data_IF_209744402190
#
_entry.id   IF_209744402190
#
_cell.length_a   1.000
_cell.length_b   1.000
_cell.length_c   1.000
_cell.angle_alpha   90.00
_cell.angle_beta   90.00
_cell.angle_gamma   90.00
#
_symmetry.space_group_name_H-M   'P 1'
#
loop_
_entity.id
_entity.type
_entity.pdbx_description
1 polymer ?
#
# COMPACT_ATOMS: atom_id res chain seq x y z
N UNK A 1 24.02 -9.44 14.29
CA UNK A 1 23.26 -10.33 14.71
C UNK A 1 21.87 -10.32 14.24
N UNK A 2 22.06 -11.55 13.46
CA UNK A 2 21.29 -11.99 12.41
C UNK A 2 19.91 -12.38 12.76
N UNK A 3 19.04 -12.22 11.84
CA UNK A 3 17.68 -12.30 11.52
C UNK A 3 17.05 -12.95 13.34
N UNK A 4 16.39 -11.97 13.67
CA UNK A 4 14.89 -12.63 14.40
C UNK A 4 13.77 -12.23 13.89
N UNK A 5 13.31 -12.83 12.85
CA UNK A 5 12.05 -12.95 12.02
C UNK A 5 11.53 -14.87 12.64
N UNK A 6 10.98 -15.07 13.43
CA UNK A 6 10.52 -16.27 13.61
C UNK A 6 9.49 -16.87 12.94
N UNK A 7 10.33 -18.04 12.04
CA UNK A 7 9.53 -19.52 11.63
C UNK A 7 8.63 -20.01 12.51
N UNK A 8 7.27 -19.44 12.37
CA UNK A 8 6.44 -20.24 13.37
C UNK A 8 6.38 -21.66 12.01
N UNK A 9 6.86 -22.85 12.90
CA UNK A 9 6.85 -24.33 12.48
C UNK A 9 5.25 -24.85 12.93
N UNK A 10 4.18 -24.90 12.12
CA UNK A 10 3.21 -25.66 12.69
C UNK A 10 3.38 -26.88 12.66
N UNK A 11 3.23 -27.80 13.77
CA UNK A 11 3.18 -29.68 13.99
C UNK A 11 2.01 -29.89 13.47
N UNK A 12 2.01 -30.48 12.56
CA UNK A 12 0.84 -31.10 12.30
C UNK A 12 0.94 -32.42 13.28
N UNK A 13 -0.59 -32.59 13.70
CA UNK A 13 -0.55 -33.70 14.52
C UNK A 13 -1.71 -34.52 13.87
N UNK A 14 -1.04 -35.63 13.53
CA UNK A 14 -1.63 -37.08 13.58
C UNK A 14 -2.95 -37.55 14.57
N UNK A 15 -4.22 -37.36 14.34
CA UNK A 15 -4.76 -38.61 14.84
C UNK A 15 -5.62 -39.61 14.24
N UNK A 16 -5.35 -40.83 14.31
CA UNK A 16 -5.63 -41.94 13.87
C UNK A 16 -7.76 -42.40 14.35
N UNK A 17 -7.23 -43.09 13.81
CA UNK A 17 -9.32 -43.15 12.99
C UNK A 17 -9.31 -44.80 14.53
N UNK A 18 -10.69 -44.96 15.37
CA UNK A 18 -10.47 -46.04 15.58
C UNK A 18 -12.28 -46.09 15.55
N UNK A 19 -12.11 -47.21 15.00
CA UNK A 19 -14.14 -47.79 14.88
C UNK A 19 -13.91 -49.01 15.84
N UNK A 20 -15.60 -49.01 16.08
CA UNK A 20 -16.19 -49.85 16.88
C UNK A 20 -17.33 -49.28 17.31
N UNK A 21 -18.56 -49.69 17.48
CA UNK A 21 -19.38 -50.93 17.05
C UNK A 21 -20.56 -50.99 17.97
N UNK A 22 -21.47 -51.18 17.34
CA UNK A 22 -23.29 -52.06 17.29
C UNK A 22 -24.05 -51.57 18.76
N UNK A 23 -25.18 -51.11 18.74
CA UNK A 23 -25.74 -51.76 20.00
C UNK A 23 -27.44 -51.59 20.29
N UNK A 24 -28.34 -51.95 19.42
CA UNK A 24 -29.55 -51.25 19.73
C UNK A 24 -30.08 -51.26 20.94
N UNK A 25 -31.01 -50.41 21.20
CA UNK A 25 -32.85 -50.91 21.56
C UNK A 25 -33.78 -49.88 22.19
N UNK A 26 -34.99 -49.54 21.31
CA UNK A 26 -36.20 -49.30 21.66
C UNK A 26 -36.28 -48.52 22.85
N UNK A 27 -36.87 -47.45 23.30
CA UNK A 27 -38.21 -47.65 23.71
C UNK A 27 -39.18 -46.00 23.53
N UNK A 28 -40.24 -46.03 22.49
CA UNK A 28 -41.15 -45.61 22.66
C UNK A 28 -41.58 -44.56 23.98
N UNK A 29 -41.81 -43.11 23.21
CA UNK A 29 -42.95 -42.27 23.81
C UNK A 29 -43.29 -41.06 22.95
N UNK A 30 -44.49 -40.88 22.31
CA UNK A 30 -45.26 -39.86 21.59
C UNK A 30 -45.32 -39.04 22.86
N UNK A 31 -45.43 -37.83 22.17
CA UNK A 31 -46.35 -36.35 22.56
C UNK A 31 -46.22 -35.48 21.38
N UNK A 32 -47.69 -35.24 20.68
CA UNK A 32 -48.20 -34.15 20.04
C UNK A 32 -47.67 -32.52 20.34
N UNK A 33 -47.51 -31.87 19.36
CA UNK A 33 -47.58 -31.02 19.24
C UNK A 33 -48.39 -29.93 17.97
N UNK A 34 -49.64 -29.53 18.59
CA UNK A 34 -50.71 -29.27 18.26
C UNK A 34 -49.95 -27.79 16.78
N UNK A 35 -50.20 -27.86 15.88
CA UNK A 35 -50.25 -26.73 14.85
C UNK A 35 -51.55 -25.55 14.97
N UNK A 36 -50.72 -24.81 15.69
CA UNK A 36 -51.67 -23.11 15.65
C UNK A 36 -51.33 -22.25 14.56
N UNK A 37 -52.60 -22.22 13.27
CA UNK A 37 -52.82 -21.74 12.10
C UNK A 37 -53.21 -20.23 13.07
N UNK A 38 -52.82 -19.15 12.71
CA UNK A 38 -52.88 -17.66 13.25
C UNK A 38 -53.20 -17.07 11.67
N UNK A 39 -54.34 -16.74 11.36
CA UNK A 39 -54.96 -15.73 10.27
C UNK A 39 -54.05 -14.46 10.43
N UNK A 40 -53.86 -13.55 8.82
CA UNK A 40 -53.81 -12.47 8.83
C UNK A 40 -53.97 -11.00 9.34
N UNK A 41 -52.98 -10.74 9.44
CA UNK A 41 -53.51 -9.24 10.30
C UNK A 41 -53.14 -7.71 9.48
N UNK A 42 -53.81 -7.39 7.99
CA UNK A 42 -53.61 -6.18 7.80
C UNK A 42 -52.99 -5.36 8.90
N UNK A 43 -51.65 -4.98 8.57
CA UNK A 43 -51.77 -3.23 8.58
C UNK A 43 -50.46 -2.52 8.15
N UNK A 44 -50.66 -1.36 7.58
CA UNK A 44 -49.77 -0.36 6.47
C UNK A 44 -48.84 0.20 6.97
N UNK A 45 -48.49 0.34 5.85
CA UNK A 45 -47.09 2.07 5.96
C UNK A 45 -45.96 1.61 6.81
N UNK A 46 -44.79 0.85 6.45
CA UNK A 46 -43.67 1.56 6.70
C UNK A 46 -42.72 1.80 5.50
N UNK A 47 -42.75 3.23 5.40
CA UNK A 47 -41.59 3.48 4.59
C UNK A 47 -40.12 2.62 4.38
N UNK A 48 -40.27 2.06 3.40
CA UNK A 48 -39.02 1.31 2.71
C UNK A 48 -37.63 2.06 2.79
N UNK A 49 -37.42 2.86 3.51
CA UNK A 49 -35.63 3.25 3.36
C UNK A 49 -35.05 2.11 3.38
N UNK A 50 -34.93 1.75 2.00
CA UNK A 50 -33.91 0.67 0.83
C UNK A 50 -32.63 1.28 1.90
N UNK A 51 -32.39 0.88 2.71
CA UNK A 51 -30.88 0.36 3.03
C UNK A 51 -30.28 -0.42 2.04
N UNK A 52 -29.48 0.68 1.51
CA UNK A 52 -28.82 -0.03 -0.24
C UNK A 52 -27.52 -1.19 0.88
N UNK A 53 -28.30 -2.53 0.49
CA UNK A 53 -27.44 -3.43 0.92
C UNK A 53 -26.18 -3.71 0.21
N UNK A 54 -24.98 -3.73 0.74
CA UNK A 54 -23.98 -3.78 -0.06
C UNK A 54 -23.27 -4.99 -0.03
N UNK A 55 -24.14 -5.75 -0.05
CA UNK A 55 -23.81 -7.47 0.14
C UNK A 55 -23.61 -7.64 -1.42
N UNK A 56 -24.66 -7.03 -2.39
CA UNK A 56 -24.32 -7.45 -3.82
C UNK A 56 -23.82 -6.87 -4.77
N UNK A 57 -22.65 -7.60 -5.52
CA UNK A 57 -21.69 -6.83 -6.46
C UNK A 57 -22.92 -6.15 -7.75
N UNK A 58 -22.23 -4.91 -7.77
CA UNK A 58 -22.87 -4.60 -9.19
C UNK A 58 -23.12 -5.66 -10.11
N UNK A 59 -24.44 -5.28 -11.12
CA UNK A 59 -24.46 -6.13 -12.23
C UNK A 59 -23.28 -5.82 -13.37
N UNK A 60 -23.13 -6.53 -14.33
CA UNK A 60 -22.18 -6.03 -15.30
C UNK A 60 -22.79 -4.52 -16.12
N UNK A 61 -23.73 -4.63 -15.93
CA UNK A 61 -24.31 -3.24 -16.44
C UNK A 61 -24.19 -1.70 -15.69
N UNK A 62 -24.35 -2.20 -14.67
CA UNK A 62 -24.11 -0.96 -13.81
C UNK A 62 -22.63 -0.73 -13.54
N UNK A 63 -21.61 -1.80 -13.48
CA UNK A 63 -20.39 -1.46 -13.19
C UNK A 63 -19.83 0.22 -14.09
N UNK A 64 -19.25 0.81 -12.77
CA UNK A 64 -18.26 2.16 -13.49
C UNK A 64 -17.02 1.51 -14.38
N UNK A 65 -16.46 2.74 -15.00
CA UNK A 65 -15.58 2.68 -15.63
C UNK A 65 -14.64 3.47 -14.65
N UNK A 66 -13.41 2.95 -14.41
CA UNK A 66 -12.40 4.18 -13.03
C UNK A 66 -11.04 3.78 -13.77
N UNK A 67 -10.74 4.89 -14.17
CA UNK A 67 -9.35 5.29 -14.82
C UNK A 67 -8.23 5.82 -13.92
N UNK A 68 -7.35 4.31 -13.84
CA UNK A 68 -6.63 4.20 -12.38
C UNK A 68 -5.06 4.53 -12.99
N UNK A 69 -4.73 5.85 -12.53
CA UNK A 69 -3.35 6.25 -12.22
C UNK A 69 -2.48 5.35 -12.02
N UNK A 70 -1.06 4.92 -12.07
CA UNK A 70 -0.36 4.47 -11.44
C UNK A 70 0.99 4.98 -12.10
N UNK A 71 2.04 4.29 -11.19
CA UNK A 71 3.95 4.43 -11.52
C UNK A 71 4.34 3.22 -11.02
N UNK A 72 5.56 2.85 -12.03
CA UNK A 72 6.66 1.69 -11.50
C UNK A 72 6.92 1.98 -9.88
N UNK A 73 7.35 0.92 -9.25
CA UNK A 73 7.66 0.58 -8.43
C UNK A 73 6.55 -0.34 -7.14
N UNK A 74 6.68 0.01 -6.26
CA UNK A 74 5.47 -0.36 -5.08
C UNK A 74 3.86 -0.28 -5.42
N UNK A 75 3.82 0.88 -5.83
CA UNK A 75 2.78 1.31 -6.35
C UNK A 75 1.98 0.74 -7.44
N UNK A 76 2.88 -0.18 -8.53
CA UNK A 76 2.27 -0.71 -9.74
C UNK A 76 2.28 -2.50 -9.45
N UNK A 77 2.87 -2.79 -7.56
CA UNK A 77 2.47 -4.22 -7.29
C UNK A 77 1.34 -4.15 -6.72
N UNK A 78 0.65 -3.10 -6.24
CA UNK A 78 -0.78 -2.97 -5.22
C UNK A 78 -1.94 -2.66 -6.03
N UNK A 79 -1.68 -2.72 -7.73
CA UNK A 79 -2.61 -2.82 -8.68
C UNK A 79 -2.37 -4.18 -9.80
N UNK A 80 -1.44 -4.87 -9.21
CA UNK A 80 -1.55 -5.99 -10.28
C UNK A 80 -2.37 -7.25 -9.99
N UNK A 81 -2.95 -7.23 -9.10
CA UNK A 81 -4.08 -8.52 -8.94
C UNK A 81 -5.76 -7.93 -9.19
N UNK A 82 -5.69 -6.36 -8.95
CA UNK A 82 -6.63 -5.33 -9.62
C UNK A 82 -6.91 -5.61 -10.73
N UNK A 83 -5.95 -5.72 -11.66
CA UNK A 83 -5.81 -5.88 -13.54
C UNK A 83 -6.03 -6.94 -13.79
N UNK A 84 -5.81 -7.97 -13.46
CA UNK A 84 -5.83 -9.98 -13.23
C UNK A 84 -8.08 -9.68 -13.14
N UNK A 85 -7.95 -9.45 -11.92
CA UNK A 85 -9.59 -9.50 -11.53
C UNK A 85 -9.86 -8.41 -12.49
N UNK A 86 -9.87 -7.56 -13.10
CA UNK A 86 -10.49 -6.68 -14.44
C UNK A 86 -10.66 -7.39 -15.90
N UNK A 87 -9.28 -7.92 -16.00
CA UNK A 87 -9.40 -8.67 -17.30
C UNK A 87 -9.99 -10.16 -17.04
N UNK A 88 -10.52 -11.04 -16.22
CA UNK A 88 -11.31 -11.80 -16.05
C UNK A 88 -12.84 -11.27 -15.70
N UNK A 89 -12.83 -10.02 -15.62
CA UNK A 89 -14.33 -9.60 -15.24
C UNK A 89 -14.79 -10.03 -13.53
N UNK A 90 -14.00 -9.99 -13.02
CA UNK A 90 -14.09 -11.00 -11.23
C UNK A 90 -13.71 -9.67 -10.58
N UNK A 91 -13.54 -8.04 -10.93
CA UNK A 91 -13.33 -7.15 -10.29
C UNK A 91 -15.08 -6.19 -10.07
N UNK A 92 -15.68 -5.97 -8.76
CA UNK A 92 -16.64 -5.05 -8.63
C UNK A 92 -16.88 -4.27 -9.45
N UNK A 93 -16.09 -3.10 -9.83
CA UNK A 93 -16.29 -1.95 -11.11
C UNK A 93 -15.23 -2.63 -12.41
N UNK A 94 -15.24 -1.52 -13.86
CA UNK A 94 -14.18 -1.59 -14.59
C UNK A 94 -12.89 -0.46 -14.30
N UNK A 95 -11.76 -1.03 -14.57
CA UNK A 95 -10.55 -0.28 -14.84
C UNK A 95 -10.02 -0.03 -15.89
N UNK A 96 -9.53 1.09 -16.17
CA UNK A 96 -8.72 1.79 -17.72
C UNK A 96 -7.53 2.36 -16.20
N UNK A 97 -6.43 1.42 -17.13
CA UNK A 97 -5.17 1.75 -16.24
C UNK A 97 -4.22 2.42 -17.12
N UNK A 98 -3.57 3.40 -16.10
CA UNK A 98 -2.91 4.34 -17.13
C UNK A 98 -1.42 4.16 -16.79
N UNK A 99 -0.42 3.91 -16.86
CA UNK A 99 1.11 4.31 -16.34
C UNK A 99 0.92 5.67 -16.55
N UNK A 100 1.39 6.35 -15.33
CA UNK A 100 2.35 7.06 -15.79
C UNK A 100 3.54 7.82 -15.48
N UNK A 101 4.25 7.97 -16.52
CA UNK A 101 6.26 8.61 -16.93
C UNK A 101 6.60 9.07 -15.45
N UNK A 102 5.89 10.54 -14.97
CA UNK A 102 6.52 10.96 -13.85
C UNK A 102 5.05 11.45 -12.61
N UNK A 103 5.61 11.01 -11.47
CA UNK A 103 4.23 11.75 -10.65
C UNK A 103 3.59 13.26 -10.83
N UNK A 104 4.52 14.03 -11.70
CA UNK A 104 3.88 14.88 -11.72
C UNK A 104 2.71 14.98 -12.80
N UNK A 105 3.22 14.20 -13.71
CA UNK A 105 1.55 13.89 -15.08
C UNK A 105 0.45 13.27 -14.04
N UNK A 106 0.48 12.19 -13.24
CA UNK A 106 -0.45 12.01 -12.91
C UNK A 106 -0.89 12.61 -12.32
N UNK A 107 -0.29 13.55 -11.36
CA UNK A 107 -1.36 14.48 -10.17
C UNK A 107 -1.81 15.71 -11.41
N UNK A 108 -1.31 16.20 -12.76
CA UNK A 108 -1.81 16.70 -13.37
C UNK A 108 -3.46 16.25 -14.00
N UNK A 109 -3.44 14.98 -14.14
CA UNK A 109 -3.82 14.26 -14.82
C UNK A 109 -5.35 13.70 -13.63
N UNK A 110 -4.91 14.15 -12.53
CA UNK A 110 -5.85 14.19 -11.27
C UNK A 110 -6.29 15.78 -11.24
N UNK A 111 -5.79 16.23 -11.49
CA UNK A 111 -6.71 17.70 -10.88
C UNK A 111 -7.42 18.14 -12.30
N UNK A 112 -6.94 17.67 -13.72
CA UNK A 112 -7.84 17.57 -14.99
C UNK A 112 -8.75 17.14 -14.83
N UNK A 113 -9.30 15.72 -13.93
CA UNK A 113 -10.21 14.79 -13.99
C UNK A 113 -10.26 14.21 -15.14
N UNK A 114 -8.93 14.00 -16.06
CA UNK A 114 -8.31 13.04 -16.96
C UNK A 114 -8.84 11.50 -16.23
N UNK A 115 -7.83 11.31 -15.43
CA UNK A 115 -8.25 10.05 -13.89
C UNK A 115 -8.91 10.48 -13.13
N UNK A 116 -9.51 9.45 -12.61
CA UNK A 116 -10.49 9.05 -11.75
C UNK A 116 -9.95 8.60 -10.06
N UNK A 117 -8.66 8.65 -10.64
CA UNK A 117 -8.10 8.03 -9.39
C UNK A 117 -5.98 7.43 -9.20
N UNK A 118 -5.57 7.66 -8.47
CA UNK A 118 -4.00 7.27 -8.64
C UNK A 118 -3.64 6.62 -7.12
N UNK A 119 -2.71 5.68 -7.54
CA UNK A 119 -1.72 5.06 -6.39
C UNK A 119 -0.59 6.70 -6.54
N UNK A 120 -0.04 6.84 -5.11
CA UNK A 120 0.65 8.41 -5.44
C UNK A 120 1.56 7.95 -3.72
N UNK A 121 2.46 8.47 -3.48
CA UNK A 121 3.42 8.80 -2.60
C UNK A 121 2.58 9.62 -1.41
N UNK A 122 1.97 9.63 0.11
CA UNK A 122 1.66 10.17 0.74
C UNK A 122 1.64 11.52 0.98
N UNK A 123 2.85 11.88 1.00
CA UNK A 123 3.62 13.20 0.74
C UNK A 123 2.83 13.84 -0.47
N UNK A 124 3.27 13.33 -1.53
CA UNK A 124 2.73 14.14 -2.46
C UNK A 124 1.14 13.80 -2.91
N UNK A 125 0.34 13.29 -2.57
CA UNK A 125 -1.07 13.36 -2.41
C UNK A 125 -1.36 14.15 -1.12
N UNK A 126 -0.83 14.58 -0.11
CA UNK A 126 -0.65 15.72 0.83
C UNK A 126 -0.64 17.30 0.54
N UNK A 127 0.47 17.15 -0.59
CA UNK A 127 1.03 18.83 -1.20
C UNK A 127 -0.22 18.73 -2.42
N UNK A 128 -0.87 17.78 -3.39
CA UNK A 128 -1.88 17.70 -4.18
C UNK A 128 -3.12 18.17 -3.43
N UNK A 129 -3.52 18.25 -2.34
CA UNK A 129 -4.86 17.97 -1.64
C UNK A 129 -5.00 19.44 -1.06
N UNK A 130 -3.59 19.72 -0.77
CA UNK A 130 -3.14 21.14 0.14
C UNK A 130 -3.29 22.43 -0.92
N UNK A 131 -2.65 21.99 -2.17
CA UNK A 131 -2.67 22.74 -3.67
C UNK A 131 -4.26 23.26 -3.99
N UNK A 132 -4.80 21.94 -4.09
CA UNK A 132 -5.97 21.80 -5.14
C UNK A 132 -7.52 22.13 -4.42
N UNK A 133 -7.55 20.82 -3.28
CA UNK A 133 -8.40 20.72 -2.44
C UNK A 133 -9.55 19.24 -3.26
N UNK A 134 -8.93 18.97 -4.42
CA UNK A 134 -9.54 18.27 -5.45
C UNK A 134 -9.30 16.95 -5.38
N UNK A 135 -8.30 16.25 -4.28
CA UNK A 135 -8.36 14.55 -4.24
C UNK A 135 -9.06 13.96 -2.46
N UNK A 136 -9.25 12.84 -2.70
CA UNK A 136 -9.42 12.57 -1.24
C UNK A 136 -8.39 11.36 -1.47
N UNK A 137 -7.92 10.68 0.32
CA UNK A 137 -7.06 10.04 0.45
C UNK A 137 -7.64 8.61 0.70
N UNK A 138 -7.92 7.00 0.16
CA UNK A 138 -8.90 6.48 0.52
C UNK A 138 -8.58 5.09 1.01
N UNK A 139 -7.41 5.00 0.92
CA UNK A 139 -6.46 3.96 1.16
C UNK A 139 -4.84 3.95 1.31
N UNK A 140 -4.06 3.71 2.46
CA UNK A 140 -2.66 3.51 2.52
C UNK A 140 -2.57 2.41 1.65
N UNK A 141 -1.28 2.11 1.13
CA UNK A 141 -0.90 1.13 0.22
C UNK A 141 0.78 0.43 0.57
N UNK A 142 1.42 1.18 1.30
CA UNK A 142 2.99 1.13 2.11
C UNK A 142 3.22 1.57 2.77
N UNK A 143 3.97 0.80 4.18
CA UNK A 143 4.39 1.86 4.77
C UNK A 143 6.03 1.66 4.76
N UNK A 144 6.96 1.82 5.49
CA UNK A 144 8.24 2.26 5.73
C UNK A 144 9.09 1.32 4.75
N UNK A 145 9.93 1.19 3.24
CA UNK A 145 10.83 0.51 2.53
C UNK A 145 11.88 1.44 2.36
N UNK A 146 12.58 2.09 2.93
CA UNK A 146 13.46 2.92 2.42
C UNK A 146 15.18 2.47 3.27
N UNK A 147 15.92 1.81 2.11
CA UNK A 147 17.04 1.06 2.43
C UNK A 147 18.24 2.06 2.30
N UNK A 148 19.66 2.07 3.10
CA UNK A 148 20.35 2.12 3.05
C UNK A 148 21.46 1.30 1.32
N UNK A 149 21.19 1.42 0.25
CA UNK A 149 22.50 0.38 -0.22
C UNK A 149 24.05 0.79 -0.41
N UNK A 150 24.87 -0.27 -0.74
CA UNK A 150 26.13 0.20 -0.88
C UNK A 150 26.74 -0.73 -1.60
N UNK A 151 27.81 -0.47 -2.33
CA UNK A 151 28.41 -0.83 -3.71
C UNK A 151 30.03 -1.27 -2.62
N UNK A 152 30.88 -1.32 -2.29
CA UNK A 152 32.01 -1.79 -2.13
C UNK A 152 32.72 -1.10 -0.68
N UNK A 153 31.22 -0.75 0.27
CA UNK A 153 31.22 0.19 1.51
C UNK A 153 30.89 -0.66 2.20
N UNK A 154 31.63 -1.09 3.59
CA UNK A 154 30.84 -1.46 4.91
C UNK A 154 30.31 -0.50 5.38
N UNK A 155 29.47 -0.71 5.85
CA UNK A 155 28.33 0.32 6.76
C UNK A 155 27.62 -0.29 7.56
N UNK A 156 27.55 -0.54 8.99
CA UNK A 156 27.19 -0.67 9.92
C UNK A 156 25.97 -0.21 10.88
N UNK A 157 24.61 -0.01 10.43
CA UNK A 157 23.71 0.77 11.26
C UNK A 157 23.88 2.12 10.89
N UNK A 158 22.93 2.88 11.34
CA UNK A 158 22.95 4.87 10.74
C UNK A 158 24.10 5.60 11.63
N UNK A 159 24.61 4.91 12.02
CA UNK A 159 26.23 6.09 12.77
C UNK A 159 27.22 5.46 12.40
N UNK A 160 27.28 4.81 11.19
CA UNK A 160 28.16 3.59 10.39
C UNK A 160 28.16 5.24 8.96
N UNK A 161 26.96 5.85 9.14
CA UNK A 161 27.38 6.58 8.35
C UNK A 161 27.82 7.86 8.18
N UNK A 162 28.68 8.11 9.45
CA UNK A 162 29.19 9.28 9.80
C UNK A 162 30.74 9.50 9.19
N UNK A 163 30.97 10.56 8.53
CA UNK A 163 31.88 10.84 7.44
C UNK A 163 31.84 10.35 5.79
N UNK A 164 30.37 10.16 5.78
CA UNK A 164 30.30 9.37 4.35
C UNK A 164 29.15 10.11 3.61
N UNK A 165 29.33 9.93 2.18
CA UNK A 165 28.51 10.80 1.54
C UNK A 165 27.30 9.54 0.62
N UNK A 166 25.92 9.85 1.19
CA UNK A 166 24.55 8.85 1.14
C UNK A 166 23.81 10.03 -0.34
N UNK A 167 23.86 9.29 -1.23
CA UNK A 167 23.09 10.06 -2.23
C UNK A 167 21.59 9.38 -1.94
N UNK A 168 20.89 11.20 -2.12
CA UNK A 168 19.15 10.66 -2.13
C UNK A 168 18.59 11.22 -3.27
N UNK A 169 17.64 10.54 -4.36
CA UNK A 169 16.95 11.47 -5.10
C UNK A 169 16.15 12.89 -5.36
N UNK A 170 16.99 13.53 -5.79
CA UNK A 170 16.73 14.85 -5.43
C UNK A 170 15.14 15.25 -5.46
N UNK A 171 14.07 14.51 -6.14
CA UNK A 171 12.48 14.30 -6.66
C UNK A 171 11.98 13.93 -5.28
N UNK A 172 12.93 12.74 -4.65
CA UNK A 172 11.69 12.25 -3.17
C UNK A 172 11.76 13.26 -2.00
N UNK A 173 11.39 13.97 -1.28
CA UNK A 173 11.64 14.93 -0.66
C UNK A 173 11.46 13.86 0.93
N UNK A 174 10.33 13.03 0.48
CA UNK A 174 10.22 12.05 1.86
C UNK A 174 11.74 11.33 2.02
N UNK A 175 12.17 10.62 1.23
CA UNK A 175 13.50 9.92 1.93
C UNK A 175 14.14 10.92 2.21
N UNK A 176 14.51 11.71 1.48
CA UNK A 176 15.40 13.11 2.60
C UNK A 176 14.62 13.68 3.61
N UNK A 177 13.55 14.00 4.14
CA UNK A 177 13.23 14.39 5.55
C UNK A 177 13.45 12.71 6.30
N UNK A 178 12.84 11.82 5.64
CA UNK A 178 13.11 10.82 6.81
C UNK A 178 14.60 10.68 7.35
N UNK A 179 15.63 10.31 6.10
CA UNK A 179 17.21 10.45 6.69
C UNK A 179 17.55 11.76 7.76
N UNK A 180 17.20 12.55 7.02
CA UNK A 180 17.54 13.62 8.04
C UNK A 180 16.87 13.39 9.55
N UNK A 181 15.54 12.81 9.96
CA UNK A 181 14.77 12.70 11.00
C UNK A 181 16.04 11.85 11.51
N UNK A 182 16.18 10.66 11.18
CA UNK A 182 17.09 9.34 11.97
C UNK A 182 18.23 9.73 12.25
N UNK A 183 19.03 10.73 11.50
CA UNK A 183 20.10 11.33 11.10
C UNK A 183 20.61 11.86 12.46
N UNK A 184 19.77 12.58 12.75
CA UNK A 184 19.42 13.60 14.09
C UNK A 184 19.25 13.07 14.96
N UNK A 185 18.21 11.88 14.97
CA UNK A 185 17.77 11.31 16.40
C UNK A 185 19.29 10.46 17.00
N UNK A 186 19.79 10.20 16.19
CA UNK A 186 21.25 9.40 16.65
C UNK A 186 22.53 10.22 16.74
N UNK A 187 22.07 11.44 16.57
CA UNK A 187 23.87 12.72 16.46
C UNK A 187 24.36 12.28 15.63
N UNK A 188 23.96 11.28 14.34
CA UNK A 188 25.12 11.77 13.44
C UNK A 188 25.20 12.54 12.54
N UNK A 189 25.91 13.65 12.77
CA UNK A 189 26.09 15.46 12.05
C UNK A 189 27.19 15.78 10.80
N UNK A 190 27.68 14.35 10.74
CA UNK A 190 28.97 14.81 9.67
C UNK A 190 28.61 13.62 8.17
N UNK A 191 27.60 13.08 8.46
CA UNK A 191 26.90 12.46 7.15
C UNK A 191 26.74 13.66 5.49
N UNK A 192 27.35 13.69 4.45
CA UNK A 192 26.93 13.98 3.79
C UNK A 192 25.78 14.00 2.87
N UNK A 193 24.99 14.32 2.28
CA UNK A 193 23.73 14.15 1.75
C UNK A 193 24.18 14.77 0.14
N UNK A 194 24.13 13.88 -0.91
CA UNK A 194 23.95 14.42 -2.26
C UNK A 194 23.06 13.95 -2.86
N UNK A 195 22.78 14.75 -3.71
CA UNK A 195 21.39 14.66 -4.84
C UNK A 195 21.66 13.75 -6.34
N UNK A 196 20.99 12.83 -6.70
CA UNK A 196 20.99 12.54 -7.52
C UNK A 196 19.55 12.83 -8.47
N UNK A 197 19.98 13.03 -9.98
CA UNK A 197 18.36 13.43 -10.27
C UNK A 197 17.40 12.50 -10.75
N UNK A 198 17.51 11.63 -10.53
CA UNK A 198 15.73 10.61 -10.28
C UNK A 198 16.87 9.05 -9.45
N UNK A 199 15.53 8.87 -9.04
CA UNK A 199 16.05 7.22 -8.52
C UNK A 199 15.92 6.27 -9.79
N UNK A 200 16.41 6.31 -10.48
CA UNK A 200 16.92 5.72 -11.79
C UNK A 200 18.14 5.89 -12.07
N UNK A 201 19.18 7.23 -11.61
CA UNK A 201 20.16 7.76 -11.67
C UNK A 201 20.89 6.85 -10.72
N UNK A 202 20.26 6.80 -9.16
CA UNK A 202 20.60 6.13 -8.33
C UNK A 202 21.10 4.60 -8.42
N UNK A 203 20.10 3.76 -9.25
CA UNK A 203 19.89 2.78 -9.94
C UNK A 203 21.25 2.26 -10.86
N UNK A 204 21.43 3.10 -11.76
CA UNK A 204 22.74 3.23 -12.58
C UNK A 204 23.94 3.32 -11.88
N UNK A 205 23.78 4.51 -11.12
CA UNK A 205 25.21 4.87 -10.76
C UNK A 205 25.81 3.80 -9.23
N UNK A 206 24.45 2.96 -8.48
CA UNK A 206 25.17 1.64 -8.04
C UNK A 206 25.32 0.41 -8.91
N UNK A 207 24.77 0.36 -9.77
CA UNK A 207 24.94 -0.42 -10.59
C UNK A 207 26.29 -0.53 -11.47
N UNK A 208 27.04 0.57 -11.80
CA UNK A 208 28.30 0.91 -12.24
C UNK A 208 29.15 1.49 -11.06
N UNK A 209 28.56 1.20 -10.26
CA UNK A 209 29.96 1.82 -8.81
C UNK A 209 30.19 3.05 -9.27
N UNK A 210 29.39 4.14 -9.65
CA UNK A 210 29.79 5.52 -9.38
C UNK A 210 29.29 6.17 -8.17
N UNK A 211 27.95 5.58 -7.66
CA UNK A 211 27.51 5.48 -6.14
C UNK A 211 27.81 4.53 -5.52
N UNK A 212 28.26 5.22 -4.46
CA UNK A 212 28.97 3.94 -3.42
C UNK A 212 27.95 3.53 -2.21
N UNK A 213 26.87 4.79 -2.10
CA UNK A 213 26.09 4.79 -0.83
C UNK A 213 24.62 5.47 -1.28
N UNK A 214 23.32 4.64 -1.34
CA UNK A 214 22.54 5.95 -1.62
C UNK A 214 21.52 5.09 -1.00
N UNK A 215 20.52 6.03 -0.59
CA UNK A 215 18.88 5.74 0.01
C UNK A 215 18.08 5.49 -0.94
N UNK A 216 17.35 4.30 -1.01
CA UNK A 216 16.62 3.85 -2.29
C UNK A 216 15.43 2.80 -1.65
N UNK A 217 14.11 2.59 -2.72
CA UNK A 217 13.46 2.00 -2.01
C UNK A 217 13.24 0.31 -2.85
N UNK A 218 12.76 -0.29 -2.41
CA UNK A 218 11.94 -1.85 -3.36
C UNK A 218 11.13 -0.91 -4.42
N UNK A 219 11.25 -1.63 -5.65
CA UNK A 219 11.83 -2.52 -6.08
C UNK A 219 13.37 -2.21 -6.74
N UNK A 220 13.53 -0.76 -6.90
CA UNK A 220 14.84 -0.44 -6.99
C UNK A 220 16.02 -0.95 -6.24
N UNK A 221 16.12 -1.26 -5.36
CA UNK A 221 17.10 -1.74 -5.18
C UNK A 221 17.64 -3.57 -5.39
N UNK A 222 15.92 -4.23 -5.29
CA UNK A 222 16.91 -5.33 -6.22
C UNK A 222 16.81 -5.01 -7.51
N UNK A 223 16.34 -4.23 -8.11
CA UNK A 223 17.23 -4.21 -9.77
C UNK A 223 18.30 -3.79 -9.63
N UNK A 224 18.88 -2.78 -8.48
CA UNK A 224 20.28 -2.18 -8.96
C UNK A 224 20.88 -3.37 -8.34
N UNK A 225 21.08 -4.47 -7.30
CA UNK A 225 21.44 -5.77 -6.96
C UNK A 225 21.36 -6.59 -8.07
N UNK A 226 20.52 -6.76 -9.04
CA UNK A 226 20.31 -7.98 -9.71
C UNK A 226 21.12 -7.36 -11.03
N UNK A 227 21.17 -6.06 -11.14
CA UNK A 227 22.36 -5.40 -12.45
C UNK A 227 23.67 -5.63 -11.75
N UNK A 228 23.88 -5.76 -10.94
CA UNK A 228 25.41 -5.68 -9.81
C UNK A 228 25.56 -6.39 -8.47
N UNK A 229 26.08 -7.74 -8.37
CA UNK A 229 26.09 -8.12 -7.05
C UNK A 229 26.77 -7.86 -5.95
N UNK A 230 27.53 -7.02 -6.38
CA UNK A 230 27.99 -6.49 -5.20
C UNK A 230 27.73 -4.89 -4.52
N UNK A 231 26.37 -4.89 -5.04
CA UNK A 231 25.07 -4.14 -4.35
C UNK A 231 24.53 -4.30 -3.40
N UNK A 232 24.65 -4.02 -2.17
CA UNK A 232 24.24 -4.54 -0.78
C UNK A 232 23.08 -4.27 -0.28
N UNK A 233 22.21 -4.31 0.50
CA UNK A 233 21.78 -3.79 1.49
C UNK A 233 22.14 -3.91 3.00
N UNK A 234 22.67 -2.58 2.97
CA UNK A 234 23.42 -1.88 3.97
C UNK A 234 22.57 -1.80 5.62
N UNK A 235 21.47 -1.38 5.11
CA UNK A 235 20.54 -0.55 6.50
C UNK A 235 19.18 -0.52 6.02
N UNK A 236 18.66 -1.28 6.87
CA UNK A 236 17.05 -1.52 6.62
C UNK A 236 16.59 -0.45 7.77
N UNK A 237 15.71 0.98 7.43
CA UNK A 237 15.56 1.95 7.90
C UNK A 237 14.02 1.87 8.54
N UNK A 238 13.50 0.71 8.71
CA UNK A 238 12.85 0.72 9.27
C UNK A 238 12.37 0.71 11.06
N UNK A 239 13.09 -0.13 11.52
CA UNK A 239 13.54 -0.03 12.85
C UNK A 239 14.17 2.02 13.62
N UNK A 240 15.10 2.34 12.56
CA UNK A 240 15.77 3.42 12.62
C UNK A 240 14.37 4.70 12.60
N UNK A 241 13.32 4.43 12.04
CA UNK A 241 12.64 5.45 12.03
C UNK A 241 11.75 5.15 13.18
N UNK A 242 11.33 3.75 13.35
CA UNK A 242 10.07 3.81 14.66
C UNK A 242 10.95 4.31 15.68
N UNK A 243 11.78 4.06 15.85
CA UNK A 243 12.79 4.74 17.14
C UNK A 243 12.90 6.55 17.07
N UNK A 244 12.85 7.10 16.07
CA UNK A 244 13.21 8.44 15.27
C UNK A 244 11.79 9.22 15.36
N UNK A 245 10.99 8.64 15.11
CA UNK A 245 9.62 8.92 14.97
C UNK A 245 8.77 8.73 16.38
N UNK A 246 9.04 8.16 17.39
CA UNK A 246 8.81 7.63 18.82
C UNK A 246 7.64 7.07 18.35
N UNK A 247 7.70 5.94 17.35
CA UNK A 247 6.46 4.98 17.04
C UNK A 247 5.44 5.58 16.19
N UNK A 248 6.09 6.55 14.93
CA UNK A 248 4.71 6.84 14.05
C UNK A 248 5.17 5.94 12.88
N UNK A 249 3.95 5.30 12.59
CA UNK A 249 3.93 4.34 11.34
C UNK A 249 4.62 5.84 9.94
N UNK A 250 5.24 4.75 9.05
CA UNK A 250 5.54 6.00 8.37
C UNK A 250 4.64 5.45 6.71
N UNK A 251 3.52 6.12 6.26
CA UNK A 251 3.09 5.29 5.17
C UNK A 251 3.61 6.25 3.74
N UNK A 252 3.99 5.24 3.19
CA UNK A 252 4.72 5.64 1.85
C UNK A 252 4.14 5.91 0.46
N UNK A 253 3.03 4.90 0.70
CA UNK A 253 2.25 4.60 -0.22
C UNK A 253 0.63 5.11 -0.28
N UNK A 254 -0.01 5.31 -1.06
CA UNK A 254 -1.66 5.54 -0.74
C UNK A 254 -2.08 5.39 -1.98
N UNK A 255 -3.95 5.38 -2.29
CA UNK A 255 -4.66 5.62 -3.32
C UNK A 255 -5.13 6.74 -2.80
N UNK A 256 -5.70 7.46 -3.92
CA UNK A 256 -6.16 8.51 -4.10
C UNK A 256 -7.17 8.60 -4.78
N UNK A 257 -8.70 9.47 -5.02
CA UNK A 257 -9.79 9.18 -5.55
C UNK A 257 -9.77 11.13 -5.96
N UNK A 258 -10.65 11.15 -7.05
CA UNK A 258 -10.84 12.80 -7.37
C UNK A 258 -11.77 13.02 -6.72
N UNK A 259 -11.77 14.17 -6.16
CA UNK A 259 -12.84 14.81 -5.47
C UNK A 259 -14.07 15.04 -6.45
N UNK A 260 -14.34 15.45 -7.45
CA UNK A 260 -15.46 15.18 -8.21
C UNK A 260 -16.20 14.27 -8.31
N UNK A 261 -15.32 13.11 -9.35
CA UNK A 261 -15.45 11.49 -9.42
C UNK A 261 -16.15 11.20 -7.98
N UNK A 262 -15.82 11.19 -7.03
CA UNK A 262 -16.13 10.37 -5.77
C UNK A 262 -17.92 11.19 -5.60
N UNK A 263 -17.94 12.65 -5.77
CA UNK A 263 -19.29 13.19 -5.38
C UNK A 263 -20.17 13.10 -6.57
N UNK A 264 -19.68 12.38 -7.45
CA UNK A 264 -20.81 11.72 -8.81
C UNK A 264 -21.10 10.28 -8.62
N UNK A 265 -20.05 9.07 -7.83
CA UNK A 265 -20.02 8.12 -8.06
C UNK A 265 -19.83 7.19 -6.45
N UNK A 266 -20.32 7.62 -5.54
CA UNK A 266 -19.78 7.32 -4.29
C UNK A 266 -20.25 6.16 -4.27
N UNK A 267 -20.70 4.82 -4.46
CA UNK A 267 -21.14 3.55 -4.38
C UNK A 267 -19.85 3.02 -5.10
N UNK A 268 -19.59 3.65 -6.42
CA UNK A 268 -18.48 2.58 -7.47
C UNK A 268 -16.88 2.68 -6.53
N UNK A 269 -16.89 3.93 -5.63
CA UNK A 269 -15.30 4.38 -4.74
C UNK A 269 -15.83 3.57 -4.02
N UNK A 270 -16.62 3.38 -3.33
CA UNK A 270 -17.10 2.01 -2.14
C UNK A 270 -16.61 0.42 -2.79
N UNK A 271 -16.84 0.43 -3.78
CA UNK A 271 -16.51 -1.23 -4.43
C UNK A 271 -15.00 -0.93 -4.62
N UNK A 272 -14.66 0.19 -5.52
CA UNK A 272 -13.22 0.39 -5.85
C UNK A 272 -12.40 0.26 -4.66
N UNK A 273 -12.56 0.75 -3.74
CA UNK A 273 -11.82 0.59 -2.34
C UNK A 273 -11.60 -1.31 -1.80
N UNK A 274 -12.67 -1.86 -2.08
CA UNK A 274 -12.69 -2.78 -1.97
C UNK A 274 -11.79 -3.67 -2.59
N UNK A 275 -11.95 -3.67 -3.97
CA UNK A 275 -11.25 -3.87 -5.20
C UNK A 275 -9.49 -4.26 -4.75
N UNK A 276 -9.33 -2.72 -4.75
CA UNK A 276 -7.83 -2.39 -3.89
C UNK A 276 -7.86 -3.03 -2.86
N UNK A 277 -8.33 -2.87 -1.97
CA UNK A 277 -7.96 -3.77 -0.76
C UNK A 277 -7.67 -5.22 -0.75
N UNK A 278 -8.40 -5.68 -1.45
CA UNK A 278 -8.13 -7.29 -2.21
C UNK A 278 -6.97 -7.46 -3.15
N UNK A 279 -6.81 -6.45 -3.74
CA UNK A 279 -5.69 -6.54 -4.62
C UNK A 279 -4.01 -6.03 -3.52
N UNK A 280 -3.93 -5.36 -3.01
CA UNK A 280 -3.29 -5.04 -2.20
C UNK A 280 -2.91 -6.14 -1.33
N UNK A 281 -3.94 -6.62 -0.52
CA UNK A 281 -3.23 -8.06 0.11
C UNK A 281 -3.17 -9.21 -0.55
N UNK A 282 -4.21 -9.52 -1.49
CA UNK A 282 -2.95 -10.36 -2.07
C UNK A 282 -1.84 -10.11 -3.04
N UNK A 283 -1.30 -9.03 -3.37
CA UNK A 283 -0.16 -8.55 -3.56
C UNK A 283 0.56 -8.72 -2.71
N UNK A 284 0.86 -9.17 -1.27
CA UNK A 284 1.46 -9.44 -0.56
C UNK A 284 2.16 -10.77 -0.46
N UNK A 285 0.56 -11.45 -0.23
CA UNK A 285 0.31 -12.74 0.39
C UNK A 285 1.20 -13.69 -0.67
N UNK A 286 0.37 -13.62 -2.05
CA UNK A 286 0.85 -14.41 -3.32
C UNK A 286 1.92 -13.90 -4.38
N UNK A 287 3.72 -14.13 -3.52
CA UNK A 287 4.68 -13.36 -4.03
C UNK A 287 5.17 -13.64 -5.78
N UNK A 288 4.74 -15.04 -5.45
CA UNK A 288 5.10 -15.86 -6.91
C UNK A 288 4.02 -15.11 -8.18
N UNK A 289 2.65 -15.57 -7.73
CA UNK A 289 1.76 -14.53 -8.87
C UNK A 289 1.72 -13.56 -8.99
N UNK A 290 2.28 -12.50 -8.00
CA UNK A 290 2.38 -10.67 -8.27
C UNK A 290 3.40 -10.54 -9.12
N UNK A 291 4.42 -11.45 -8.96
CA UNK A 291 6.04 -11.27 -9.38
C UNK A 291 5.58 -10.95 -11.08
N UNK A 292 4.78 -12.33 -11.34
CA UNK A 292 4.70 -13.03 -12.75
C UNK A 292 3.57 -11.94 -13.25
N UNK A 293 2.96 -11.69 -12.70
CA UNK A 293 1.57 -10.71 -13.51
C UNK A 293 2.11 -9.07 -13.46
N UNK A 294 3.32 -8.73 -12.68
CA UNK A 294 4.37 -7.50 -12.55
C UNK A 294 4.74 -7.21 -13.55
N UNK A 295 5.84 -9.08 -14.42
CA UNK A 295 6.11 -8.75 -15.88
C UNK A 295 5.53 -8.59 -16.76
N UNK A 296 3.99 -9.62 -16.65
CA UNK A 296 3.10 -9.96 -17.82
C UNK A 296 2.86 -8.08 -18.51
N UNK A 297 2.60 -7.67 -16.84
CA UNK A 297 1.88 -6.22 -17.04
C UNK A 297 2.90 -5.09 -17.52
N UNK A 298 4.22 -5.53 -17.80
CA UNK A 298 5.40 -4.81 -18.16
C UNK A 298 5.42 -3.74 -16.83
N UNK A 299 5.27 -4.48 -15.82
CA UNK A 299 5.96 -3.27 -14.51
C UNK A 299 7.05 -3.32 -13.61
N UNK A 300 7.83 -4.50 -14.44
CA UNK A 300 9.50 -4.99 -14.06
C UNK A 300 10.10 -5.92 -15.09
N UNK A 301 11.15 -5.23 -14.79
CA UNK A 301 11.78 -6.29 -16.30
C UNK A 301 11.93 -8.09 -16.08
N UNK A 302 11.44 -8.61 -15.16
CA UNK A 302 11.48 -9.83 -15.09
C UNK A 302 10.73 -10.19 -13.60
N UNK A 303 10.00 -11.28 -13.28
CA UNK A 303 9.19 -11.74 -12.10
C UNK A 303 10.24 -11.86 -11.42
N UNK A 304 11.98 -12.27 -11.70
CA UNK A 304 12.60 -12.57 -10.45
C UNK A 304 13.15 -11.30 -9.84
N UNK A 305 12.79 -10.29 -10.37
CA UNK A 305 13.19 -9.00 -9.76
C UNK A 305 11.68 -8.86 -8.85
N UNK A 306 11.07 -8.60 -9.43
CA UNK A 306 9.53 -8.51 -8.41
C UNK A 306 9.04 -9.40 -6.81
N UNK A 307 9.95 -10.41 -7.07
CA UNK A 307 9.86 -11.32 -6.37
C UNK A 307 10.58 -11.37 -5.30
N UNK A 308 11.93 -10.87 -5.33
CA UNK A 308 13.37 -10.37 -4.68
C UNK A 308 12.52 -9.14 -3.75
N UNK A 309 12.14 -8.30 -4.71
CA UNK A 309 11.64 -6.76 -4.19
C UNK A 309 10.34 -6.73 -3.15
N UNK A 310 8.93 -7.84 -3.68
CA UNK A 310 7.87 -7.83 -2.89
C UNK A 310 7.74 -7.81 -1.16
N UNK A 311 8.72 -8.58 -0.76
CA UNK A 311 9.18 -8.94 0.91
C UNK A 311 9.31 -7.76 1.71
N UNK A 312 10.35 -6.86 0.70
CA UNK A 312 11.30 -5.85 1.18
C UNK A 312 10.32 -4.49 0.66
N UNK A 313 9.42 -4.42 -0.16
CA UNK A 313 7.76 -3.56 -0.13
C UNK A 313 7.40 -2.68 0.68
N UNK A 314 7.12 -3.34 2.00
CA UNK A 314 6.40 -3.13 2.80
C UNK A 314 4.76 -2.83 2.25
N UNK A 315 4.68 -3.46 1.23
CA UNK A 315 2.75 -3.57 0.96
C UNK A 315 1.59 -3.92 2.12
N UNK A 316 1.30 -3.13 2.50
CA UNK A 316 -0.07 -3.12 3.41
C UNK A 316 -1.27 -2.07 3.43
N UNK A 317 -2.56 -2.63 3.20
CA UNK A 317 -3.58 -1.67 3.58
C UNK A 317 -4.11 -1.45 4.68
N UNK A 318 -4.83 0.20 5.26
CA UNK A 318 -5.44 0.24 5.63
C UNK A 318 -6.49 1.39 5.75
N UNK A 319 -7.74 1.22 5.78
CA UNK A 319 -8.54 1.76 5.62
C UNK A 319 -9.53 2.84 6.54
N UNK A 320 -10.51 3.68 6.26
CA UNK A 320 -11.42 4.24 7.22
C UNK A 320 -10.72 4.94 7.94
N UNK A 321 -11.14 4.66 9.07
CA UNK A 321 -10.29 5.70 10.20
C UNK A 321 -9.22 5.23 11.08
N UNK A 322 -8.78 4.07 10.62
CA UNK A 322 -7.46 3.32 11.22
C UNK A 322 -6.38 4.12 9.73
N UNK A 323 -6.81 4.47 8.88
CA UNK A 323 -6.17 5.20 7.63
C UNK A 323 -5.56 6.38 8.16
N UNK A 324 -7.27 7.24 8.15
CA UNK A 324 -6.95 8.56 9.04
C UNK A 324 -5.76 8.88 10.11
N UNK A 325 -5.97 7.86 11.02
CA UNK A 325 -5.30 8.25 12.40
C UNK A 325 -3.63 7.98 11.93
N UNK A 326 -3.03 6.45 10.91
CA UNK A 326 -1.92 6.59 10.48
C UNK A 326 -1.62 8.02 9.57
N UNK A 327 -2.25 8.42 8.68
CA UNK A 327 -1.92 9.74 7.71
C UNK A 327 -1.86 10.86 8.51
N UNK A 328 -2.33 11.25 9.46
CA UNK A 328 -2.70 12.13 10.33
C UNK A 328 -1.65 11.90 11.61
N UNK A 329 -1.26 11.23 11.88
CA UNK A 329 -0.26 11.06 13.01
C UNK A 329 1.52 11.49 12.36
N UNK A 330 1.49 10.99 11.36
CA UNK A 330 2.37 10.81 10.31
C UNK A 330 2.51 12.49 9.53
N UNK A 331 1.62 13.62 8.99
CA UNK A 331 1.22 14.69 8.73
C UNK A 331 1.59 15.26 9.82
N UNK A 332 1.60 15.44 11.43
CA UNK A 332 1.84 16.08 12.06
C UNK A 332 3.05 16.22 12.94
N UNK A 333 3.27 14.59 12.49
CA UNK A 333 5.50 14.65 12.68
C UNK A 333 5.82 15.65 11.79
N UNK A 334 5.72 15.40 10.54
CA UNK A 334 5.97 15.84 9.49
C UNK A 334 6.15 17.40 9.47
N UNK A 335 4.81 17.94 9.96
CA UNK A 335 4.76 19.59 10.22
C UNK A 335 5.64 20.43 10.88
N UNK A 336 5.79 19.37 11.90
CA UNK A 336 6.83 19.54 12.92
C UNK A 336 8.31 19.51 12.56
N UNK A 337 9.06 18.56 11.85
CA UNK A 337 10.04 18.27 11.27
C UNK A 337 10.62 18.80 10.55
N UNK A 338 9.61 18.61 9.22
CA UNK A 338 10.24 19.39 7.77
C UNK A 338 8.88 20.00 7.08
N UNK A 339 8.35 20.78 7.50
CA UNK A 339 6.66 20.77 6.81
C UNK A 339 6.35 21.13 5.56
N UNK A 340 7.96 20.98 4.49
CA UNK A 340 7.86 21.58 3.04
C UNK A 340 7.47 20.14 2.33
N UNK A 341 7.60 18.78 3.32
CA UNK A 341 7.58 17.53 2.78
C UNK A 341 5.89 17.52 2.22
N UNK A 342 4.57 18.16 3.16
CA UNK A 342 3.41 18.11 3.28
C UNK A 342 3.12 19.41 2.88
N UNK A 343 3.47 20.40 2.10
CA UNK A 343 3.06 21.36 1.45
C UNK A 343 2.90 22.55 2.41
N UNK A 344 3.40 22.53 3.26
CA UNK A 344 3.59 23.80 4.68
C UNK A 344 2.21 24.03 5.47
N UNK A 345 1.49 23.13 5.10
CA UNK A 345 0.09 22.67 6.19
C UNK A 345 -0.30 21.59 6.27
N UNK A 346 -1.48 20.89 7.41
CA UNK A 346 -2.11 19.75 7.62
C UNK A 346 -3.06 19.76 6.63
N UNK A 347 -4.01 18.86 6.02
CA UNK A 347 -5.04 18.80 5.44
C UNK A 347 -6.52 18.88 6.24
N UNK A 348 -7.18 19.53 5.95
CA UNK A 348 -8.64 19.31 6.99
C UNK A 348 -9.07 17.99 6.56
N UNK A 349 -10.04 17.52 7.16
CA UNK A 349 -11.13 16.74 7.11
C UNK A 349 -11.66 16.01 6.09
N UNK A 350 -11.66 16.94 5.11
CA UNK A 350 -11.86 16.84 3.84
C UNK A 350 -11.45 15.70 2.77
N UNK A 351 -9.61 15.94 3.01
CA UNK A 351 -8.69 15.09 2.68
C UNK A 351 -8.71 13.79 2.73
N UNK A 352 -9.57 12.89 3.53
CA UNK A 352 -10.13 11.99 4.22
C UNK A 352 -11.56 11.07 3.50
N UNK A 353 -11.23 10.24 3.07
CA UNK A 353 -12.29 9.32 2.79
C UNK A 353 -12.36 8.77 3.86
N UNK A 354 -13.29 8.53 4.10
CA UNK A 354 -14.00 7.50 5.44
C UNK A 354 -15.62 7.31 5.09
N UNK A 355 -15.69 6.26 4.82
CA UNK A 355 -17.03 5.25 4.53
C UNK A 355 -18.42 5.51 5.33
N UNK A 356 -19.58 5.90 4.88
CA UNK A 356 -20.53 6.57 5.94
C UNK A 356 -20.45 7.79 6.44
N UNK A 357 -19.42 8.76 6.00
CA UNK A 357 -19.56 10.17 6.85
C UNK A 357 -19.55 10.86 5.50
#
# INVERSE_FOLDING_TARGET
MIYKRLLLVSSAFLLTLGFSGCGQNNSTNSDEIQVVTAAPSNNENSENTSEDSMDNPPSNEEKVTIKLGFMSGVNSYVVTHLMDSNDTNDSYEKYEFIQGNTVSQLCEKLKSGEIDAATLPVDVATRLYNETGKVKIAATSSACNYYAASVGESVKGVTGLAGKTLTVAKDDLLAKSVIDTILKSQNVTNCTINYADSTDAIVNGLSDGSIKLALIQEPFLSQATANNPDVTLAIDLYDDWDDASGGVELPTGCLVVNSDFFGSNPKAVRYFIKDFDASVNMSRHSIDETAQMAERYKMVSSASIAKSAIPGSSISVTTGDKMKTTVSDFLNLMSKNDPAVIGNKIPDENFYYIDGK
#
